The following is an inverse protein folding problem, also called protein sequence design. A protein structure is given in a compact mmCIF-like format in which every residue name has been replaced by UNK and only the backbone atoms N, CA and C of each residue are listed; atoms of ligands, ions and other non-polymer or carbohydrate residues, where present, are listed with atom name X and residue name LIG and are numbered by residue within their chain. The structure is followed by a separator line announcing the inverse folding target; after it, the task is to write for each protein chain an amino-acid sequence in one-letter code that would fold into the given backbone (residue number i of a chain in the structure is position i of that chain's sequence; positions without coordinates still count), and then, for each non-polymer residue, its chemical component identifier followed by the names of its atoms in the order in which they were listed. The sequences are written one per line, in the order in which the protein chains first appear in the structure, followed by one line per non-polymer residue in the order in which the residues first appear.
data_IF_409761431469
#
_entry.id   IF_409761431469
#
_cell.length_a   1.000
_cell.length_b   1.000
_cell.length_c   1.000
_cell.angle_alpha   90.00
_cell.angle_beta   90.00
_cell.angle_gamma   90.00
#
_symmetry.space_group_name_H-M   'P 1'
#
loop_
_entity.id
_entity.type
_entity.pdbx_description
1 polymer ?
#
# COMPACT_ATOMS: atom_id res chain seq x y z
N UNK A 1 14.24 9.91 3.96
CA UNK A 1 13.15 9.46 3.83
C UNK A 1 13.12 8.17 2.57
N UNK A 2 12.92 8.99 1.05
CA UNK A 2 12.82 8.28 -0.17
C UNK A 2 14.13 7.32 -0.28
N UNK A 3 14.95 7.45 -0.24
CA UNK A 3 16.09 6.77 0.06
C UNK A 3 15.74 5.50 0.73
N UNK A 4 15.26 5.43 1.89
CA UNK A 4 14.96 4.58 2.70
C UNK A 4 13.46 3.67 1.86
N UNK A 5 12.78 3.99 1.53
CA UNK A 5 11.76 3.27 0.50
C UNK A 5 12.79 2.59 -0.61
N UNK A 6 13.35 3.18 -1.48
CA UNK A 6 14.05 2.46 -2.15
C UNK A 6 14.87 1.12 -1.65
N UNK A 7 15.53 1.14 -0.69
CA UNK A 7 15.81 0.18 0.24
C UNK A 7 15.50 -1.01 0.89
N UNK A 8 13.85 -0.57 0.74
CA UNK A 8 13.14 -1.58 1.50
C UNK A 8 12.23 -2.22 0.11
N UNK A 9 12.64 -1.28 -0.73
CA UNK A 9 11.71 -1.94 -2.17
C UNK A 9 12.78 -2.76 -2.87
N UNK A 10 13.99 -2.93 -2.57
CA UNK A 10 15.21 -3.38 -2.80
C UNK A 10 15.36 -5.13 -1.80
N UNK A 11 14.55 -5.07 -0.85
CA UNK A 11 14.80 -5.75 0.33
C UNK A 11 13.86 -6.94 -0.24
N UNK A 12 12.49 -5.79 -0.53
CA UNK A 12 11.03 -6.72 -0.24
C UNK A 12 11.27 -7.52 -1.75
N UNK A 13 11.72 -7.10 -2.76
CA UNK A 13 11.96 -7.54 -4.21
C UNK A 13 13.34 -9.38 -3.88
N UNK A 14 13.88 -9.02 -3.07
CA UNK A 14 14.90 -9.77 -2.66
C UNK A 14 14.31 -11.31 -1.53
N UNK A 15 13.01 -10.85 -0.91
CA UNK A 15 12.02 -12.09 0.06
C UNK A 15 11.31 -12.31 -1.27
N UNK A 16 10.81 -11.78 -2.06
CA UNK A 16 10.09 -12.27 -3.33
C UNK A 16 8.50 -11.80 -2.53
N UNK A 17 8.27 -10.50 -1.85
CA UNK A 17 6.96 -9.83 -2.23
C UNK A 17 6.74 -8.93 -2.67
N UNK A 18 7.68 -8.74 -4.04
CA UNK A 18 7.36 -7.98 -4.91
C UNK A 18 8.30 -8.56 -6.03
N UNK A 19 7.56 -8.62 -7.45
CA UNK A 19 8.11 -8.44 -8.97
C UNK A 19 9.16 -7.40 -8.76
N UNK A 20 9.71 -7.64 -10.41
CA UNK A 20 10.29 -6.65 -10.69
C UNK A 20 9.59 -4.86 -10.76
N UNK A 21 8.12 -5.33 -11.19
CA UNK A 21 7.51 -3.98 -11.62
C UNK A 21 6.14 -3.89 -10.88
N UNK A 22 6.18 -5.10 -9.91
CA UNK A 22 5.08 -4.86 -8.75
C UNK A 22 5.04 -4.28 -7.53
N UNK A 23 4.14 -3.71 -6.54
CA UNK A 23 4.26 -3.25 -5.13
C UNK A 23 4.61 -1.89 -5.42
N UNK A 24 4.28 -0.92 -4.72
CA UNK A 24 4.04 0.46 -4.79
C UNK A 24 4.34 1.27 -3.29
N UNK A 25 4.27 2.02 -2.79
CA UNK A 25 4.88 2.98 -1.65
C UNK A 25 4.66 4.76 -1.84
N UNK A 26 3.94 5.05 -1.07
CA UNK A 26 3.46 6.33 -1.22
C UNK A 26 3.55 7.00 0.45
N UNK A 27 4.12 8.07 0.43
CA UNK A 27 4.50 8.92 1.43
C UNK A 27 4.32 10.43 1.54
N UNK A 28 3.37 10.92 2.40
CA UNK A 28 2.81 12.65 3.30
C UNK A 28 3.47 13.12 3.83
N UNK A 29 3.80 13.88 4.04
CA UNK A 29 4.64 14.82 5.68
C UNK A 29 3.06 15.70 5.72
N UNK A 30 2.54 15.94 7.19
CA UNK A 30 1.49 16.67 7.44
C UNK A 30 1.22 18.13 7.41
N UNK A 31 0.93 18.97 6.69
CA UNK A 31 0.76 20.37 6.25
C UNK A 31 0.98 20.79 5.31
N UNK A 32 1.53 19.09 4.23
CA UNK A 32 1.91 19.24 2.73
C UNK A 32 0.58 19.29 1.92
N UNK A 33 0.98 20.04 0.92
CA UNK A 33 -0.05 20.01 -0.07
C UNK A 33 -0.11 18.82 -1.26
N UNK A 34 1.33 17.83 -0.88
CA UNK A 34 1.55 16.97 -1.73
C UNK A 34 1.51 15.75 -1.04
N UNK A 35 1.86 14.66 -1.63
CA UNK A 35 2.92 13.53 -1.32
C UNK A 35 3.57 12.48 -2.70
N UNK A 36 4.20 11.54 -2.49
CA UNK A 36 5.12 11.23 -3.17
C UNK A 36 4.53 9.78 -3.37
N UNK A 37 4.80 9.44 -4.39
CA UNK A 37 4.78 8.00 -5.15
C UNK A 37 5.27 7.20 -6.01
N UNK A 38 5.83 5.55 -5.71
CA UNK A 38 6.51 5.06 -6.56
C UNK A 38 5.89 5.24 -8.27
N UNK A 39 6.83 5.33 -8.99
CA UNK A 39 6.34 5.41 -10.50
C UNK A 39 5.96 4.24 -10.89
N UNK A 40 5.17 3.95 -11.96
CA UNK A 40 4.75 2.35 -12.64
C UNK A 40 5.68 2.11 -14.01
N UNK A 41 6.16 0.98 -13.87
CA UNK A 41 6.74 0.63 -15.25
C UNK A 41 8.33 0.63 -15.01
N UNK A 42 8.88 0.89 -13.43
CA UNK A 42 10.56 1.07 -13.13
C UNK A 42 10.53 -0.45 -12.23
N UNK A 43 11.77 -0.67 -12.86
CA UNK A 43 12.00 -2.08 -11.81
C UNK A 43 12.62 -1.63 -10.12
N UNK A 44 11.57 -2.48 -9.09
CA UNK A 44 11.50 -1.36 -7.96
C UNK A 44 12.59 -1.55 -7.63
N UNK A 45 13.90 -2.72 -7.84
CA UNK A 45 15.16 -3.12 -6.65
C UNK A 45 16.31 -1.78 -7.78
N UNK A 46 16.15 -0.86 -8.48
CA UNK A 46 16.88 0.25 -9.42
C UNK A 46 16.28 1.42 -8.75
N UNK A 47 15.47 1.36 -8.35
CA UNK A 47 14.80 2.26 -7.93
C UNK A 47 15.04 3.15 -7.36
N UNK A 48 15.12 4.55 -7.75
CA UNK A 48 15.94 5.85 -7.21
C UNK A 48 14.97 7.31 -6.93
N UNK A 49 15.67 7.84 -5.70
CA UNK A 49 14.52 9.11 -5.33
C UNK A 49 14.35 10.08 -6.30
N UNK A 50 14.59 10.46 -7.05
CA UNK A 50 14.71 11.37 -8.03
C UNK A 50 13.48 10.78 -8.87
N UNK A 51 13.03 9.40 -9.26
CA UNK A 51 11.98 9.27 -9.82
C UNK A 51 10.99 9.07 -9.49
N UNK A 52 10.51 8.88 -7.75
CA UNK A 52 9.13 9.35 -7.04
C UNK A 52 8.33 10.51 -8.01
N UNK A 53 6.97 9.96 -7.84
CA UNK A 53 6.22 11.21 -8.34
C UNK A 53 5.25 11.98 -7.38
N UNK A 54 5.67 13.34 -7.73
CA UNK A 54 4.98 14.16 -6.95
C UNK A 54 3.45 14.26 -6.98
N UNK A 55 2.52 13.96 -6.35
CA UNK A 55 0.75 14.61 -6.29
C UNK A 55 0.43 15.65 -5.97
N UNK A 56 -0.20 16.37 -6.05
CA UNK A 56 -0.91 17.95 -5.88
C UNK A 56 -2.21 17.33 -5.38
N UNK A 57 -2.43 16.86 -4.06
CA UNK A 57 -3.95 16.81 -3.58
C UNK A 57 -4.91 17.65 -4.30
N UNK A 58 -4.60 18.96 -4.00
CA UNK A 58 -6.30 19.98 -4.53
C UNK A 58 -6.29 19.97 -6.12
N UNK A 59 -4.97 19.74 -6.85
CA UNK A 59 -4.89 19.46 -8.24
C UNK A 59 -5.75 18.49 -8.58
N UNK A 60 -5.77 17.25 -7.80
CA UNK A 60 -6.02 15.83 -8.41
C UNK A 60 -7.95 15.67 -7.87
N UNK A 61 -8.05 16.48 -6.71
CA UNK A 61 -9.35 16.57 -6.92
C UNK A 61 -10.08 17.71 -7.99
N UNK A 62 -9.44 18.25 -8.37
CA UNK A 62 -9.60 19.80 -9.13
C UNK A 62 -9.90 18.65 -10.42
N UNK A 63 -9.53 18.09 -11.26
CA UNK A 63 -9.28 16.86 -12.24
C UNK A 63 -10.15 15.89 -12.26
N UNK A 64 -11.50 15.81 -11.47
CA UNK A 64 -12.47 15.04 -11.47
C UNK A 64 -11.68 13.72 -11.88
N UNK A 65 -10.57 13.10 -11.63
CA UNK A 65 -10.01 12.11 -11.47
C UNK A 65 -10.45 10.57 -10.36
N UNK A 66 -11.98 10.99 -9.96
CA UNK A 66 -12.49 10.06 -9.03
C UNK A 66 -13.15 9.22 -9.70
N UNK A 67 -13.34 9.13 -11.34
CA UNK A 67 -13.94 8.15 -11.91
C UNK A 67 -13.31 7.79 -12.99
N UNK A 68 -14.19 7.13 -13.79
CA UNK A 68 -13.77 5.79 -15.08
C UNK A 68 -12.53 6.05 -16.23
N UNK A 69 -12.16 7.51 -16.01
CA UNK A 69 -11.07 7.65 -16.85
C UNK A 69 -9.80 7.48 -15.91
N UNK A 70 -9.69 7.51 -14.72
CA UNK A 70 -8.55 6.20 -14.14
C UNK A 70 -8.16 5.09 -15.24
N UNK A 71 -8.93 4.43 -15.50
CA UNK A 71 -8.58 2.86 -16.30
C UNK A 71 -7.80 3.07 -17.52
N UNK A 72 -8.13 4.22 -18.13
CA UNK A 72 -7.47 4.24 -19.64
C UNK A 72 -6.46 6.02 -19.92
N UNK A 73 -6.63 6.70 -19.30
CA UNK A 73 -5.72 7.77 -19.30
C UNK A 73 -5.25 8.41 -18.40
N UNK A 74 -4.48 8.06 -18.22
CA UNK A 74 -2.79 9.13 -17.41
C UNK A 74 -2.50 9.84 -17.40
N UNK A 75 -2.85 10.64 -18.93
CA UNK A 75 -2.50 11.88 -19.58
C UNK A 75 -2.92 13.02 -19.11
N UNK A 76 -3.98 12.73 -18.74
CA UNK A 76 -4.81 14.50 -17.76
C UNK A 76 -4.40 14.53 -16.34
N UNK A 77 -3.62 13.67 -15.65
CA UNK A 77 -3.14 13.61 -14.31
C UNK A 77 -2.16 14.95 -14.17
N UNK A 78 -2.60 15.94 -12.89
CA UNK A 78 -1.63 17.00 -13.08
C UNK A 78 0.08 16.63 -12.14
N UNK A 79 0.92 16.33 -13.29
CA UNK A 79 2.44 16.12 -12.69
C UNK A 79 3.10 17.28 -12.84
N UNK A 80 3.68 17.73 -11.52
CA UNK A 80 3.98 18.94 -11.87
C UNK A 80 5.21 19.16 -11.58
N UNK A 81 5.73 17.00 -11.96
CA UNK A 81 7.41 17.43 -12.10
C UNK A 81 7.26 16.60 -13.61
N UNK A 82 8.10 17.73 -14.34
CA UNK A 82 8.29 17.27 -15.71
C UNK A 82 10.18 16.64 -15.70
N UNK A 83 10.75 16.05 -14.77
CA UNK A 83 11.92 15.92 -14.98
C UNK A 83 11.81 14.44 -15.55
N UNK A 84 11.01 13.55 -15.26
CA UNK A 84 10.66 12.34 -16.04
C UNK A 84 9.26 12.18 -16.69
N UNK A 85 10.07 11.20 -17.93
CA UNK A 85 7.98 10.90 -18.45
C UNK A 85 8.11 9.56 -17.61
N UNK A 86 8.17 9.62 -16.27
CA UNK A 86 7.56 8.22 -15.63
C UNK A 86 5.87 8.70 -14.85
N UNK A 87 5.11 7.70 -15.29
CA UNK A 87 3.47 7.67 -14.56
C UNK A 87 3.23 7.16 -13.34
N UNK A 88 2.95 7.67 -12.29
CA UNK A 88 2.75 7.27 -11.27
C UNK A 88 2.20 5.90 -11.02
N UNK A 89 2.33 4.99 -9.89
CA UNK A 89 1.89 3.80 -10.01
C UNK A 89 0.58 3.73 -10.32
N UNK A 90 0.20 2.55 -10.77
CA UNK A 90 -1.38 2.47 -11.37
C UNK A 90 -2.71 2.26 -9.91
N UNK A 91 -2.38 2.05 -8.79
CA UNK A 91 -3.11 2.00 -8.14
C UNK A 91 -3.35 3.20 -7.05
N UNK A 92 -2.66 4.42 -7.60
CA UNK A 92 -2.59 5.79 -7.51
C UNK A 92 -4.35 6.30 -6.71
N UNK A 93 -5.20 5.29 -6.91
CA UNK A 93 -7.02 6.32 -6.42
C UNK A 93 -6.97 5.54 -4.89
N UNK A 94 -5.97 4.53 -4.80
CA UNK A 94 -5.98 4.16 -3.04
C UNK A 94 -4.90 5.21 -2.26
N UNK A 95 -3.99 5.00 -2.73
CA UNK A 95 -2.97 6.02 -2.65
C UNK A 95 -3.41 7.48 -2.43
N UNK A 96 -4.49 8.23 -2.93
CA UNK A 96 -4.51 9.18 -3.22
C UNK A 96 -5.92 9.26 -2.21
N UNK A 97 -6.28 8.53 -2.13
CA UNK A 97 -7.56 8.00 -1.15
C UNK A 97 -6.92 8.12 0.40
N UNK A 98 -6.34 7.54 0.62
CA UNK A 98 -5.34 7.30 2.34
C UNK A 98 -4.65 8.05 2.27
N UNK A 99 -4.12 9.03 1.37
CA UNK A 99 -3.12 9.99 1.31
C UNK A 99 -3.60 11.55 1.88
N UNK A 100 -5.03 12.19 1.01
CA UNK A 100 -5.84 13.04 1.08
C UNK A 100 -6.21 13.80 1.82
N UNK A 101 -6.14 13.18 3.22
CA UNK A 101 -6.25 13.73 4.73
C UNK A 101 -5.52 12.88 5.90
N UNK A 102 -4.57 13.23 6.51
CA UNK A 102 -3.92 12.61 7.52
C UNK A 102 -4.06 13.05 8.77
N UNK A 103 -4.07 12.78 10.25
CA UNK A 103 -4.35 12.94 11.23
C UNK A 103 -2.70 12.68 12.18
N UNK A 104 -1.48 12.40 11.00
CA UNK A 104 0.18 11.76 11.88
C UNK A 104 1.28 12.63 11.00
N UNK A 105 1.69 12.72 11.89
CA UNK A 105 3.41 13.76 11.00
C UNK A 105 3.98 13.20 9.69
N UNK A 106 3.48 11.90 9.93
CA UNK A 106 4.25 11.24 8.39
C UNK A 106 3.15 10.30 8.33
N UNK A 107 2.78 9.94 6.89
CA UNK A 107 1.51 8.93 6.58
C UNK A 107 2.63 8.05 5.17
N UNK A 108 3.10 6.94 5.49
CA UNK A 108 3.51 5.61 4.73
C UNK A 108 2.73 5.02 4.60
N UNK A 109 2.23 4.77 3.10
CA UNK A 109 1.29 3.81 2.61
C UNK A 109 2.53 2.29 1.62
N UNK A 110 1.90 1.34 1.83
CA UNK A 110 3.04 0.36 1.75
C UNK A 110 2.05 -0.65 1.19
N UNK A 111 2.30 -0.91 -0.42
CA UNK A 111 1.35 -2.18 -0.89
C UNK A 111 2.52 -2.90 -1.94
N UNK A 112 2.19 -4.86 -0.70
CA UNK A 112 2.73 -5.72 -1.75
C UNK A 112 2.05 -7.09 -1.90
N UNK A 113 3.08 -7.88 -2.28
CA UNK A 113 2.45 -9.42 -3.01
C UNK A 113 2.94 -10.23 -2.03
N UNK A 114 2.85 -10.45 -0.50
CA UNK A 114 4.02 -11.16 0.51
C UNK A 114 3.28 -12.66 0.25
N UNK A 115 4.07 -13.49 -0.85
CA UNK A 115 4.12 -14.91 -0.70
C UNK A 115 2.87 -15.83 0.50
N UNK A 116 3.13 -16.09 1.38
CA UNK A 116 2.52 -16.54 2.49
C UNK A 116 1.64 -15.74 2.66
N UNK A 117 1.23 -14.66 2.84
CA UNK A 117 0.01 -13.91 3.34
C UNK A 117 -0.70 -13.99 2.16
N UNK A 118 -0.51 -13.75 0.96
CA UNK A 118 -1.39 -14.00 -0.09
C UNK A 118 -1.99 -15.67 -0.37
N UNK A 119 -1.08 -16.38 -0.15
CA UNK A 119 -1.20 -18.00 0.08
C UNK A 119 -2.38 -18.45 1.39
N UNK A 120 -2.10 -17.65 2.36
CA UNK A 120 -3.15 -18.02 3.03
C UNK A 120 -4.65 -17.56 3.22
N UNK A 121 -4.71 -16.46 2.41
CA UNK A 121 -6.04 -15.79 1.74
C UNK A 121 -6.83 -16.58 1.13
N UNK A 122 -5.92 -16.85 0.11
CA UNK A 122 -5.96 -18.10 -1.17
C UNK A 122 -6.55 -19.54 -0.31
N UNK A 123 -6.19 -19.65 0.64
CA UNK A 123 -6.67 -20.92 1.78
C UNK A 123 -7.74 -20.43 2.39
N UNK A 124 -8.29 -19.52 2.19
CA UNK A 124 -9.51 -19.51 3.46
C UNK A 124 -9.19 -18.99 4.72
N UNK A 125 -7.70 -18.65 4.62
CA UNK A 125 -7.12 -18.25 6.29
C UNK A 125 -7.90 -16.70 7.00
N UNK A 126 -8.43 -16.24 7.62
CA UNK A 126 -8.86 -15.35 8.03
C UNK A 126 -7.90 -14.95 8.97
N UNK A 127 -7.35 -13.75 8.22
CA UNK A 127 -6.02 -13.18 8.74
C UNK A 127 -6.33 -11.93 9.84
N UNK A 128 -7.57 -11.83 10.15
CA UNK A 128 -8.35 -10.39 11.43
C UNK A 128 -7.67 -11.69 13.05
N UNK A 129 -8.26 -13.07 12.44
CA UNK A 129 -8.54 -14.28 13.42
C UNK A 129 -6.59 -14.32 14.44
N UNK A 130 -5.87 -14.49 13.27
CA UNK A 130 -4.41 -14.56 13.83
C UNK A 130 -4.10 -13.57 15.12
N UNK A 131 -4.70 -12.33 14.82
CA UNK A 131 -4.23 -11.40 16.25
C UNK A 131 -4.65 -12.11 17.39
N UNK A 132 -5.68 -13.26 17.69
CA UNK A 132 -6.33 -13.90 18.26
C UNK A 132 -5.46 -15.18 18.93
N UNK A 133 -4.59 -16.07 18.27
CA UNK A 133 -3.76 -17.41 17.70
C UNK A 133 -2.09 -16.54 17.96
N UNK A 134 -1.50 -15.15 17.69
CA UNK A 134 -0.36 -15.21 17.67
C UNK A 134 -0.26 -13.61 18.89
N UNK A 135 0.35 -14.11 19.93
CA UNK A 135 -0.10 -12.81 20.88
C UNK A 135 1.55 -12.13 20.11
N UNK A 136 2.43 -12.54 19.79
CA UNK A 136 3.39 -11.47 19.43
C UNK A 136 2.70 -10.44 18.17
N UNK A 137 1.88 -11.14 17.16
CA UNK A 137 1.71 -10.48 16.40
C UNK A 137 0.49 -9.28 16.94
N UNK A 138 -0.28 -9.79 17.83
CA UNK A 138 -1.58 -8.47 18.17
C UNK A 138 -0.37 -7.31 18.75
N UNK A 139 0.53 -7.75 19.15
CA UNK A 139 1.37 -7.09 19.78
C UNK A 139 2.07 -5.23 19.53
N UNK A 140 2.04 -5.82 18.22
CA UNK A 140 2.71 -5.03 17.40
C UNK A 140 1.73 -4.12 15.90
N UNK A 141 0.82 -5.27 15.50
CA UNK A 141 -0.35 -5.18 14.49
C UNK A 141 -1.40 -5.46 14.73
N UNK A 142 -2.09 -4.34 14.17
CA UNK A 142 -3.67 -4.18 14.14
C UNK A 142 -4.15 -5.09 12.68
N UNK A 143 -4.60 -5.73 12.49
CA UNK A 143 -5.20 -6.44 11.22
C UNK A 143 -6.50 -5.96 10.26
N UNK A 144 -6.85 -5.70 9.82
CA UNK A 144 -8.15 -5.26 9.55
C UNK A 144 -8.78 -6.34 8.62
N UNK A 145 -10.07 -6.04 8.18
CA UNK A 145 -10.85 -6.96 7.34
C UNK A 145 -9.96 -7.62 6.06
N UNK A 146 -10.04 -8.44 5.34
CA UNK A 146 -9.62 -8.72 4.01
C UNK A 146 -10.56 -8.05 3.20
N UNK A 147 -9.77 -7.33 2.26
CA UNK A 147 -10.64 -6.47 0.88
C UNK A 147 -11.12 -7.72 -0.05
N UNK A 148 -12.67 -8.05 0.25
CA UNK A 148 -12.69 -9.39 -1.08
C UNK A 148 -11.71 -9.38 -2.68
N UNK A 149 -11.78 -10.32 -3.58
CA UNK A 149 -11.23 -10.44 -4.83
C UNK A 149 -11.71 -9.11 -5.75
N UNK A 150 -10.87 -8.20 -5.94
CA UNK A 150 -11.52 -7.16 -7.18
C UNK A 150 -10.90 -6.90 -8.15
N UNK A 151 -10.89 -6.40 -9.21
CA UNK A 151 -9.82 -5.90 -10.06
C UNK A 151 -9.06 -4.98 -10.08
N UNK A 152 -7.40 -5.52 -10.26
CA UNK A 152 -6.41 -4.50 -9.79
C UNK A 152 -6.78 -2.90 -10.78
N UNK A 153 -6.06 -1.62 -9.64
CA UNK A 153 -6.05 -0.73 -10.60
C UNK A 153 -7.55 -0.16 -10.85
N UNK A 154 -8.25 -0.29 -9.82
CA UNK A 154 -9.76 0.33 -10.16
C UNK A 154 -10.03 1.19 -8.98
N UNK A 155 -11.12 2.09 -9.06
CA UNK A 155 -11.95 2.67 -8.03
C UNK A 155 -12.28 1.60 -6.93
N UNK A 156 -12.99 0.72 -7.51
CA UNK A 156 -13.71 0.13 -6.23
C UNK A 156 -13.09 -0.72 -5.28
N UNK A 157 -11.91 -1.15 -5.56
CA UNK A 157 -10.69 -1.63 -5.13
C UNK A 157 -10.07 -0.66 -4.66
N UNK A 158 -9.46 0.14 -4.53
CA UNK A 158 -9.17 1.79 -4.13
C UNK A 158 -10.47 2.06 -2.79
N UNK A 159 -11.75 2.11 -2.93
CA UNK A 159 -12.72 2.41 -1.90
C UNK A 159 -12.47 1.44 -0.95
N UNK A 160 -12.82 -0.20 -1.23
CA UNK A 160 -12.86 -1.47 -0.52
C UNK A 160 -11.87 -1.29 0.44
N UNK A 161 -10.29 -0.79 -0.17
CA UNK A 161 -9.14 -0.92 0.50
C UNK A 161 -9.34 0.51 1.50
N UNK A 162 -9.77 1.58 1.96
CA UNK A 162 -10.17 3.08 2.22
C UNK A 162 -10.98 2.45 3.65
N UNK A 163 -12.21 1.68 2.90
CA UNK A 163 -13.13 1.18 4.11
C UNK A 163 -12.54 0.02 4.91
N UNK A 164 -11.73 -0.80 4.80
CA UNK A 164 -11.02 -1.93 5.34
C UNK A 164 -10.23 -1.60 6.48
N UNK A 165 -9.26 -0.65 5.26
CA UNK A 165 -8.24 -0.42 6.77
C UNK A 165 -8.94 0.60 8.10
N UNK A 166 -10.41 1.29 7.62
CA UNK A 166 -11.13 1.94 8.61
C UNK A 166 -10.56 3.46 8.94
N UNK A 167 -10.44 3.68 7.70
CA UNK A 167 -9.98 5.87 7.31
C UNK A 167 -11.28 6.47 8.07
N UNK A 168 -11.15 7.21 8.62
CA UNK A 168 -12.01 8.24 9.14
C UNK A 168 -11.62 9.51 8.21
N UNK A 169 -12.50 9.50 7.40
CA UNK A 169 -12.25 10.20 6.05
C UNK A 169 -12.26 12.24 6.82
N UNK A 170 -13.26 12.17 7.80
CA UNK A 170 -12.89 13.61 8.54
C UNK A 170 -11.57 14.17 9.26
N UNK A 171 -11.30 13.10 10.16
CA UNK A 171 -9.98 13.18 10.98
C UNK A 171 -8.85 12.80 10.17
N UNK A 172 -9.03 11.86 9.28
CA UNK A 172 -7.84 11.20 8.64
C UNK A 172 -7.10 10.08 9.46
N UNK A 173 -7.97 9.69 10.29
CA UNK A 173 -7.14 8.95 11.59
C UNK A 173 -7.66 7.19 11.27
N UNK A 174 -6.84 6.34 10.97
CA UNK A 174 -6.57 5.08 10.31
C UNK A 174 -7.07 4.05 11.57
N UNK A 175 -7.76 2.82 11.77
CA UNK A 175 -7.65 1.66 12.80
C UNK A 175 -6.87 0.89 12.37
N UNK A 176 -6.27 0.46 11.38
CA UNK A 176 -5.83 -0.74 11.28
C UNK A 176 -4.28 -0.10 10.24
N UNK A 177 -3.50 -1.39 11.03
CA UNK A 177 -1.90 -1.03 10.35
C UNK A 177 -1.84 -1.86 8.99
N UNK A 178 -3.09 -3.04 8.98
CA UNK A 178 -2.43 -4.22 7.75
C UNK A 178 -4.08 -4.57 7.10
N UNK A 179 -4.03 -4.56 5.91
CA UNK A 179 -5.34 -5.17 5.35
C UNK A 179 -5.07 -6.52 3.98
N UNK A 180 -5.12 -7.50 4.46
CA UNK A 180 -5.21 -8.25 2.95
C UNK A 180 -6.21 -7.67 2.11
N UNK A 181 -5.47 -7.76 0.65
CA UNK A 181 -6.40 -7.78 -0.38
C UNK A 181 -6.20 -9.62 -1.76
N UNK A 182 -7.45 -10.05 -1.36
CA UNK A 182 -7.79 -11.34 -1.20
C UNK A 182 -7.20 -11.90 -2.83
N UNK A 183 -6.66 -12.84 -3.17
CA UNK A 183 -5.62 -13.51 -4.18
C UNK A 183 -4.76 -12.08 -5.11
N UNK A 184 -4.28 -11.04 -3.87
CA UNK A 184 -4.24 -10.13 -4.32
C UNK A 184 -2.31 -9.54 -3.95
N UNK A 185 -2.49 -9.32 -2.47
CA UNK A 185 -1.52 -8.85 -1.57
C UNK A 185 -2.23 -8.33 -0.20
N UNK A 186 -1.23 -7.33 0.07
CA UNK A 186 -1.52 -6.33 1.76
C UNK A 186 -1.40 -5.18 1.51
N UNK A 187 -2.19 -4.15 2.07
CA UNK A 187 -1.56 -2.67 2.20
C UNK A 187 -1.88 -2.68 3.48
N UNK A 188 -0.30 -1.92 3.79
CA UNK A 188 0.36 -1.18 5.54
C UNK A 188 -0.13 0.06 4.96
N UNK A 189 0.18 0.15 6.59
CA UNK A 189 0.37 1.77 6.75
C UNK A 189 0.60 2.27 8.09
N UNK A 190 1.35 2.69 8.30
CA UNK A 190 2.58 3.44 9.50
C UNK A 190 2.85 4.45 9.38
N UNK A 191 3.44 5.61 10.23
CA UNK A 191 4.04 6.50 10.58
C UNK A 191 5.99 6.62 9.93
N UNK A 192 6.34 5.63 9.58
CA UNK A 192 7.52 5.38 8.93
C UNK A 192 7.63 4.06 8.20
N UNK A 193 8.00 4.27 7.17
CA UNK A 193 8.78 3.19 5.73
C UNK A 193 9.05 2.18 6.51
N UNK A 194 10.01 1.69 7.55
CA UNK A 194 10.15 0.62 7.72
C UNK A 194 8.99 -0.06 9.23
N UNK A 195 8.14 0.97 9.63
CA UNK A 195 7.02 0.46 10.55
C UNK A 195 6.14 -0.01 9.64
N UNK A 196 5.90 0.52 8.66
CA UNK A 196 5.19 -0.19 7.78
C UNK A 196 5.11 -1.60 7.08
N UNK A 197 6.58 -1.57 6.38
CA UNK A 197 7.29 -2.87 5.90
C UNK A 197 7.42 -3.74 7.19
N UNK A 198 7.75 -3.24 8.64
CA UNK A 198 7.49 -4.78 9.89
C UNK A 198 6.01 -5.14 9.65
N UNK A 199 5.12 -4.15 9.49
CA UNK A 199 3.08 -5.10 9.57
C UNK A 199 3.38 -5.97 8.35
N UNK A 200 3.85 -5.82 7.37
CA UNK A 200 3.91 -6.98 6.19
C UNK A 200 4.61 -8.11 6.84
N UNK A 201 5.95 -7.94 7.35
CA UNK A 201 6.63 -8.86 7.86
C UNK A 201 6.45 -9.64 9.01
N UNK A 202 5.88 -9.29 10.17
CA UNK A 202 5.48 -10.14 11.01
C UNK A 202 3.87 -10.94 10.08
N UNK A 203 3.15 -10.31 9.66
CA UNK A 203 1.63 -10.98 8.96
C UNK A 203 2.36 -12.24 8.12
N UNK A 204 3.42 -11.89 7.16
CA UNK A 204 4.25 -12.73 6.43
C UNK A 204 4.51 -14.21 7.09
N UNK A 205 5.27 -14.03 7.83
CA UNK A 205 5.63 -14.52 9.29
C UNK A 205 5.09 -15.84 9.72
N UNK A 206 3.95 -14.91 10.18
CA UNK A 206 3.01 -15.72 10.90
C UNK A 206 1.85 -16.17 9.91
N UNK A 207 1.81 -16.22 8.78
CA UNK A 207 0.78 -16.93 7.35
C UNK A 207 2.03 -18.28 7.06
N UNK A 208 3.50 -17.86 6.92
CA UNK A 208 4.39 -18.84 6.80
C UNK A 208 4.08 -19.89 7.83
N UNK A 209 4.03 -19.53 9.18
CA UNK A 209 4.01 -20.78 10.23
C UNK A 209 2.55 -21.59 10.08
N UNK A 210 1.49 -20.65 10.01
CA UNK A 210 0.38 -21.49 10.23
C UNK A 210 0.00 -22.04 8.60
N UNK A 211 0.56 -21.87 7.63
CA UNK A 211 0.68 -22.73 6.86
C UNK A 211 1.49 -23.72 6.55
N UNK A 212 2.87 -24.11 7.00
CA UNK A 212 3.41 -24.93 7.36
C UNK A 212 3.07 -25.88 8.35
N UNK A 213 2.43 -25.29 9.50
CA UNK A 213 1.66 -25.76 9.77
C UNK A 213 0.40 -27.30 9.79
N UNK A 214 -0.24 -26.81 8.93
CA UNK A 214 -1.36 -27.50 8.14
C UNK A 214 -0.80 -28.83 7.41
N UNK A 215 0.84 -29.02 7.15
CA UNK A 215 1.40 -30.08 6.78
C UNK A 215 1.65 -31.41 7.83
N UNK A 216 1.43 -31.05 8.56
CA UNK A 216 1.86 -31.59 9.75
C UNK A 216 0.18 -32.44 10.73
#
# INVERSE_FOLDING_TARGET
MLETICDIMIDAYKRNWITSRDGNVSIRHHGRDHFYVTPSGVRKQTLQPDQFKKIKINQYIQSGVGTAKFLYGWEDLPYTDISTNLKPSGELPMHFGLQKNIDTEVRVIMHFHPTYTTAAMYAGIDLPNLLNEFPELSRYTTVGPTVPMLPPITQDLADACIRNIGLNEETGAIKYNIIGMDRHGVVAVDTSPWRAYEHIERLEHICKIVLASKNY
#
